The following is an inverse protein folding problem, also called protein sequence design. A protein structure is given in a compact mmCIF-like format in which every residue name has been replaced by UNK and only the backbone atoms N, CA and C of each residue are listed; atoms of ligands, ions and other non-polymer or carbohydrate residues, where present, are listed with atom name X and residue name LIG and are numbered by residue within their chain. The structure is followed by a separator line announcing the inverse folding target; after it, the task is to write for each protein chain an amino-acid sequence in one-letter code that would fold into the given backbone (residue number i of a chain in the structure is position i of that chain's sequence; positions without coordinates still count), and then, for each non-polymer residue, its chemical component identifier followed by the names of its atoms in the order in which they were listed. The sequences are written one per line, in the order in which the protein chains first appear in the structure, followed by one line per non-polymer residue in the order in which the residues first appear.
data_IF_369081193093
#
_entry.id   IF_369081193093
#
_cell.length_a   1.000
_cell.length_b   1.000
_cell.length_c   1.000
_cell.angle_alpha   90.00
_cell.angle_beta   90.00
_cell.angle_gamma   90.00
#
_symmetry.space_group_name_H-M   'P 1'
#
loop_
_entity.id
_entity.type
_entity.pdbx_description
1 polymer ?
#
# COMPACT_ATOMS: atom_id res chain seq x y z
N UNK A 1 -45.03 -25.69 8.74
CA UNK A 1 -45.63 -24.18 8.23
C UNK A 1 -46.09 -23.66 9.58
N UNK A 2 -45.44 -22.82 10.59
CA UNK A 2 -45.80 -22.08 11.53
C UNK A 2 -46.52 -20.71 10.56
N UNK A 3 -47.78 -20.03 11.22
CA UNK A 3 -48.32 -19.13 10.74
C UNK A 3 -48.08 -17.73 11.13
N UNK A 4 -47.67 -16.88 10.36
CA UNK A 4 -46.55 -15.49 10.41
C UNK A 4 -48.11 -15.04 11.09
N UNK A 5 -47.89 -14.59 12.61
CA UNK A 5 -48.82 -13.96 13.39
C UNK A 5 -49.17 -12.47 12.99
N UNK A 6 -49.87 -12.45 12.42
CA UNK A 6 -50.19 -10.40 12.23
C UNK A 6 -50.04 -9.46 13.17
N UNK A 7 -49.82 -8.54 12.92
CA UNK A 7 -49.39 -6.85 13.81
C UNK A 7 -50.72 -7.02 14.51
N UNK A 8 -51.97 -7.77 14.26
CA UNK A 8 -53.47 -7.58 15.00
C UNK A 8 -53.41 -7.83 16.25
N UNK A 9 -52.53 -9.20 16.13
CA UNK A 9 -52.37 -9.87 18.05
C UNK A 9 -51.32 -9.60 18.89
N UNK A 10 -50.76 -8.22 18.52
CA UNK A 10 -50.05 -7.61 19.68
C UNK A 10 -50.78 -6.74 20.58
N UNK A 11 -50.86 -6.71 22.44
CA UNK A 11 -51.00 -6.30 23.00
C UNK A 11 -51.37 -4.77 22.57
N UNK A 12 -52.17 -4.19 22.82
CA UNK A 12 -52.22 -2.37 22.49
C UNK A 12 -50.92 -1.80 23.23
N UNK A 13 -50.55 -1.79 24.34
CA UNK A 13 -49.25 -1.14 24.93
C UNK A 13 -48.18 -1.47 24.15
N UNK A 14 -47.88 -2.35 23.65
CA UNK A 14 -47.00 -2.90 22.19
C UNK A 14 -46.94 -2.10 20.97
N UNK A 15 -48.32 -1.94 20.20
CA UNK A 15 -48.64 -1.41 19.57
C UNK A 15 -48.25 0.39 19.79
N UNK A 16 -48.60 0.93 20.99
CA UNK A 16 -48.58 2.29 21.46
C UNK A 16 -47.13 2.39 21.53
N UNK A 17 -46.25 1.58 22.08
CA UNK A 17 -44.46 2.27 22.00
C UNK A 17 -44.49 2.01 20.90
N UNK A 18 -44.48 1.28 20.05
CA UNK A 18 -43.67 1.22 18.74
C UNK A 18 -44.34 2.19 17.90
N UNK A 19 -45.42 3.11 17.78
CA UNK A 19 -45.56 4.39 17.28
C UNK A 19 -45.46 5.12 17.70
N UNK A 20 -45.43 5.54 19.07
CA UNK A 20 -44.11 6.44 19.66
C UNK A 20 -42.45 6.33 19.37
N UNK A 21 -41.99 5.27 19.05
CA UNK A 21 -41.12 5.00 18.75
C UNK A 21 -40.55 5.38 16.99
N UNK A 22 -41.60 4.97 16.42
CA UNK A 22 -41.55 5.63 15.02
C UNK A 22 -42.15 6.86 14.81
N UNK A 23 -42.40 7.91 15.53
CA UNK A 23 -43.16 9.13 15.70
C UNK A 23 -41.75 9.42 15.97
N UNK A 24 -41.28 9.74 17.40
CA UNK A 24 -40.04 10.07 17.68
C UNK A 24 -38.96 10.09 16.65
N UNK A 25 -38.91 9.04 16.28
CA UNK A 25 -37.75 8.99 15.21
C UNK A 25 -38.22 9.47 13.62
N UNK A 26 -39.33 9.55 13.64
CA UNK A 26 -39.59 10.76 12.17
C UNK A 26 -39.53 12.09 12.75
N UNK A 27 -39.49 12.71 13.74
CA UNK A 27 -39.25 13.77 14.54
C UNK A 27 -37.97 14.41 14.38
N UNK A 28 -37.14 13.37 14.50
CA UNK A 28 -35.74 13.48 14.83
C UNK A 28 -35.00 13.54 13.05
N UNK A 29 -35.59 12.73 12.38
CA UNK A 29 -35.29 13.14 10.84
C UNK A 29 -35.10 14.72 10.51
N UNK A 30 -36.87 15.35 10.95
CA UNK A 30 -36.74 16.60 10.58
C UNK A 30 -35.59 17.36 10.72
N UNK A 31 -35.08 16.86 12.07
CA UNK A 31 -34.28 18.10 12.33
C UNK A 31 -32.89 17.85 11.29
N UNK A 32 -32.35 17.07 10.38
CA UNK A 32 -31.79 17.04 9.70
C UNK A 32 -31.27 18.16 8.34
N UNK A 33 -30.84 19.23 8.30
CA UNK A 33 -31.11 20.08 7.21
C UNK A 33 -30.83 19.66 5.84
N UNK A 34 -31.65 20.52 5.17
CA UNK A 34 -31.42 20.23 3.48
C UNK A 34 -29.76 20.63 3.09
N UNK A 35 -29.25 19.69 1.88
CA UNK A 35 -28.22 20.21 1.30
C UNK A 35 -28.02 20.96 0.44
N UNK A 36 -29.20 21.66 0.11
CA UNK A 36 -29.19 23.31 -0.31
C UNK A 36 -29.07 24.56 0.99
N UNK A 37 -29.80 24.42 2.11
CA UNK A 37 -29.36 25.58 3.54
C UNK A 37 -27.68 25.04 3.76
N UNK A 38 -27.38 24.07 3.57
CA UNK A 38 -26.29 24.45 4.04
C UNK A 38 -25.26 24.95 2.87
N UNK A 39 -25.37 24.38 1.80
CA UNK A 39 -24.33 24.85 0.49
C UNK A 39 -24.62 26.80 0.13
N UNK A 40 -25.81 26.66 1.07
CA UNK A 40 -26.12 28.61 0.79
C UNK A 40 -25.63 28.87 1.95
N UNK A 41 -25.37 28.24 3.05
CA UNK A 41 -24.59 29.25 4.50
C UNK A 41 -22.93 29.94 3.56
N UNK A 42 -22.52 30.67 4.43
CA UNK A 42 -21.39 31.20 4.13
C UNK A 42 -20.43 30.12 4.26
N UNK A 43 -19.78 29.32 4.64
CA UNK A 43 -19.00 28.45 5.10
C UNK A 43 -18.96 27.39 3.67
N UNK A 44 -20.49 27.51 3.70
CA UNK A 44 -20.54 26.13 2.38
C UNK A 44 -20.38 26.51 0.74
N UNK A 45 -20.62 28.23 0.76
CA UNK A 45 -20.41 28.39 -0.09
C UNK A 45 -18.71 28.62 -0.60
N UNK A 46 -17.88 29.31 0.75
CA UNK A 46 -16.44 29.04 0.49
C UNK A 46 -16.02 27.97 -0.17
N UNK A 47 -17.12 26.73 0.86
CA UNK A 47 -16.50 25.15 0.17
C UNK A 47 -16.36 25.03 -1.21
N UNK A 48 -17.62 25.19 -1.18
CA UNK A 48 -18.18 25.02 -2.69
C UNK A 48 -17.46 26.10 -4.17
N UNK A 49 -16.53 27.43 -3.76
CA UNK A 49 -15.40 27.93 -4.69
C UNK A 49 -14.13 26.98 -4.71
N UNK A 50 -14.05 26.57 -3.16
CA UNK A 50 -12.41 25.93 -3.50
C UNK A 50 -12.64 24.60 -3.87
N UNK A 51 -13.83 23.61 -3.13
CA UNK A 51 -13.13 22.25 -3.81
C UNK A 51 -14.32 21.67 -4.73
N UNK A 52 -15.13 22.95 -5.86
CA UNK A 52 -16.02 22.71 -6.46
C UNK A 52 -17.11 22.48 -5.64
N UNK A 53 -18.59 22.99 -6.24
CA UNK A 53 -20.13 23.05 -5.93
C UNK A 53 -20.45 21.09 -5.99
N UNK A 54 -20.03 20.68 -7.69
CA UNK A 54 -20.56 19.37 -6.96
C UNK A 54 -19.98 18.14 -6.43
N UNK A 55 -18.70 18.29 -5.69
CA UNK A 55 -18.05 17.94 -5.12
C UNK A 55 -18.81 17.63 -3.45
N UNK A 56 -18.90 18.98 -2.97
CA UNK A 56 -19.32 19.61 -2.02
C UNK A 56 -20.91 19.17 -1.39
N UNK A 57 -21.86 19.39 -3.20
CA UNK A 57 -23.33 18.89 -2.86
C UNK A 57 -22.82 17.09 -2.31
N UNK A 58 -22.45 16.42 -3.17
CA UNK A 58 -21.89 15.31 -2.91
C UNK A 58 -21.50 14.77 -1.88
N UNK A 59 -20.58 14.92 -1.25
CA UNK A 59 -20.12 15.06 0.04
C UNK A 59 -21.38 15.37 1.61
N UNK A 60 -22.40 16.19 1.19
CA UNK A 60 -23.17 17.02 2.03
C UNK A 60 -24.30 15.82 1.95
N UNK A 61 -24.61 15.16 0.79
CA UNK A 61 -25.22 14.34 0.57
C UNK A 61 -25.22 12.66 1.34
N UNK A 62 -23.73 12.64 1.57
CA UNK A 62 -23.54 11.27 1.72
C UNK A 62 -23.62 11.56 3.29
N UNK A 63 -23.13 12.83 3.97
CA UNK A 63 -22.96 13.20 5.44
C UNK A 63 -24.47 13.33 6.13
N UNK A 64 -25.61 13.51 5.59
CA UNK A 64 -26.41 13.94 5.41
C UNK A 64 -27.64 12.59 5.30
N UNK A 65 -27.21 11.53 4.37
CA UNK A 65 -27.94 10.44 4.51
C UNK A 65 -27.46 9.83 5.70
N UNK A 66 -26.39 9.82 6.11
CA UNK A 66 -25.30 8.45 7.25
C UNK A 66 -26.41 9.27 8.80
N UNK A 67 -26.36 10.66 8.77
CA UNK A 67 -27.09 11.29 10.15
C UNK A 67 -28.53 10.70 10.03
N UNK A 68 -29.28 10.82 8.74
CA UNK A 68 -30.41 10.17 8.86
C UNK A 68 -30.72 8.83 9.33
N UNK A 69 -29.35 8.24 9.03
CA UNK A 69 -29.93 6.50 9.30
C UNK A 69 -30.12 6.35 10.50
N UNK A 70 -28.62 7.31 11.22
CA UNK A 70 -28.58 7.34 12.75
C UNK A 70 -29.62 7.97 13.48
N UNK A 71 -30.38 9.31 13.12
CA UNK A 71 -31.61 9.44 13.53
C UNK A 71 -32.60 8.76 13.84
N UNK A 72 -32.97 7.63 12.83
CA UNK A 72 -34.06 6.62 12.49
C UNK A 72 -33.53 5.85 13.62
N UNK A 73 -32.49 5.78 13.86
CA UNK A 73 -31.82 3.93 15.24
C UNK A 73 -31.88 5.15 16.62
N UNK A 74 -32.49 6.50 16.80
CA UNK A 74 -32.48 7.10 17.93
C UNK A 74 -31.17 8.00 18.25
N UNK A 75 -30.27 8.14 17.10
CA UNK A 75 -29.01 9.15 17.48
C UNK A 75 -29.48 10.76 17.43
N UNK A 76 -28.17 11.12 17.87
CA UNK A 76 -28.93 12.83 18.29
C UNK A 76 -28.09 13.26 16.92
N UNK A 77 -29.15 14.82 16.13
CA UNK A 77 -28.54 14.91 14.87
C UNK A 77 -27.29 15.87 15.68
N UNK A 78 -26.25 15.71 15.24
CA UNK A 78 -24.95 17.05 15.01
C UNK A 78 -25.82 18.30 14.50
N UNK A 79 -25.00 19.30 15.07
CA UNK A 79 -25.40 21.20 14.75
C UNK A 79 -25.06 21.40 13.01
N UNK A 80 -25.27 22.02 12.70
CA UNK A 80 -25.73 22.31 10.56
C UNK A 80 -23.54 22.63 11.01
N UNK A 81 -22.77 23.20 11.76
CA UNK A 81 -21.60 23.34 10.83
C UNK A 81 -20.67 22.42 11.79
N UNK A 82 -21.21 21.29 12.57
CA UNK A 82 -20.71 20.28 12.38
C UNK A 82 -20.98 19.08 11.27
N UNK A 83 -22.27 19.29 10.68
CA UNK A 83 -22.57 18.43 9.63
C UNK A 83 -21.62 19.07 8.27
N UNK A 84 -21.56 20.49 8.14
CA UNK A 84 -20.73 21.31 7.41
C UNK A 84 -19.13 20.34 7.10
N UNK A 85 -18.93 20.67 8.25
CA UNK A 85 -17.41 20.42 8.43
C UNK A 85 -16.78 19.08 8.56
N UNK A 86 -17.95 18.33 8.83
CA UNK A 86 -17.93 16.15 7.89
C UNK A 86 -17.91 16.59 6.59
N UNK A 87 -18.71 17.39 6.03
CA UNK A 87 -18.75 17.03 4.64
C UNK A 87 -17.73 17.96 3.66
N UNK A 88 -17.24 18.94 4.24
CA UNK A 88 -16.17 20.33 3.88
C UNK A 88 -14.88 19.17 3.81
N UNK A 89 -14.48 18.21 5.14
CA UNK A 89 -13.67 17.53 5.45
C UNK A 89 -13.36 15.83 4.39
N UNK A 90 -14.60 15.70 3.83
CA UNK A 90 -14.78 14.76 3.06
C UNK A 90 -14.87 15.19 1.48
N UNK A 91 -14.68 16.03 1.50
CA UNK A 91 -14.73 17.17 0.12
C UNK A 91 -12.87 17.65 -0.30
N UNK A 92 -12.68 17.58 0.80
CA UNK A 92 -11.30 18.03 0.65
C UNK A 92 -10.31 17.00 0.27
N UNK A 93 -10.65 15.42 1.62
CA UNK A 93 -10.09 14.73 1.54
C UNK A 93 -9.94 14.37 -0.35
N UNK A 94 -11.43 13.91 -0.93
CA UNK A 94 -11.16 13.37 -2.29
C UNK A 94 -10.68 14.64 -3.55
N UNK A 95 -10.76 16.04 -2.68
CA UNK A 95 -9.80 17.30 -3.40
C UNK A 95 -8.43 17.13 -3.75
N UNK A 96 -7.99 16.67 -2.46
CA UNK A 96 -6.50 16.54 -2.56
C UNK A 96 -6.11 15.38 -2.99
N UNK A 97 -6.91 14.33 -2.91
CA UNK A 97 -6.43 12.80 -3.66
C UNK A 97 -4.88 12.32 -2.54
N UNK A 98 -4.37 11.62 -3.26
CA UNK A 98 -3.57 10.78 -2.29
C UNK A 98 -2.31 12.08 -1.97
N UNK A 99 -2.27 11.82 -0.82
CA UNK A 99 -1.41 13.09 -0.60
C UNK A 99 -0.08 12.16 0.27
N UNK A 100 1.09 12.82 0.70
CA UNK A 100 2.22 12.77 1.85
C UNK A 100 1.65 12.07 3.27
N UNK A 101 1.89 11.10 3.42
CA UNK A 101 1.84 10.91 5.04
C UNK A 101 2.83 10.65 5.85
N UNK A 102 3.16 10.50 7.30
CA UNK A 102 3.70 10.24 8.19
C UNK A 102 3.73 9.14 8.22
N UNK A 103 4.31 8.37 8.00
CA UNK A 103 4.76 6.46 8.64
C UNK A 103 5.71 6.59 9.64
N UNK A 104 4.34 6.33 10.97
CA UNK A 104 5.27 5.82 12.28
C UNK A 104 4.89 4.83 13.01
N UNK A 105 4.85 4.06 12.06
CA UNK A 105 4.64 2.50 12.69
C UNK A 105 5.20 1.49 12.91
N UNK A 106 6.01 1.42 12.07
CA UNK A 106 7.20 0.47 12.22
C UNK A 106 7.31 -0.40 11.32
N UNK A 107 6.67 -0.67 10.42
CA UNK A 107 6.01 -1.40 9.08
C UNK A 107 6.95 -0.93 8.23
N UNK A 108 7.85 -0.93 7.17
CA UNK A 108 8.87 -0.59 6.46
C UNK A 108 8.07 -0.50 5.13
N UNK A 109 7.61 -1.61 4.37
CA UNK A 109 6.30 -1.59 3.50
C UNK A 109 5.13 -1.99 3.67
N UNK A 110 4.78 -1.16 4.50
CA UNK A 110 3.17 -0.76 4.95
C UNK A 110 2.30 -0.61 3.71
N UNK A 111 1.77 -1.96 3.63
CA UNK A 111 0.76 -2.15 2.07
C UNK A 111 -0.60 -0.93 1.82
N UNK A 112 -1.01 -0.57 3.20
CA UNK A 112 -1.61 0.53 3.06
C UNK A 112 -1.08 2.07 2.95
N UNK A 113 0.49 2.50 3.06
CA UNK A 113 1.06 3.38 3.05
C UNK A 113 1.67 3.54 1.65
N UNK A 114 1.61 2.48 0.79
CA UNK A 114 1.85 2.39 -0.55
C UNK A 114 3.46 1.57 -0.69
N UNK A 115 4.04 0.73 0.19
CA UNK A 115 4.95 0.26 0.37
C UNK A 115 6.21 1.03 0.24
N UNK A 116 7.19 0.85 -0.17
CA UNK A 116 8.61 1.83 -0.17
C UNK A 116 8.22 2.87 -0.75
N UNK A 117 8.90 3.63 0.25
CA UNK A 117 8.93 5.30 -0.74
C UNK A 117 9.97 4.98 -2.09
N UNK A 118 9.95 5.66 -2.93
CA UNK A 118 11.32 6.15 -4.24
C UNK A 118 12.41 6.93 -3.60
N UNK A 119 13.83 7.36 -3.90
CA UNK A 119 14.60 8.13 -3.67
C UNK A 119 14.30 9.09 -4.79
N UNK A 120 14.65 9.85 -4.07
CA UNK A 120 14.47 11.57 -4.95
C UNK A 120 15.03 11.59 -6.45
N UNK A 121 15.79 10.36 -7.19
CA UNK A 121 16.82 10.45 -8.12
C UNK A 121 15.31 9.33 -9.15
N UNK A 122 14.84 8.85 -8.48
CA UNK A 122 13.54 8.16 -9.29
C UNK A 122 12.32 8.77 -9.75
N UNK A 123 12.00 9.42 -8.18
CA UNK A 123 11.31 10.79 -8.49
C UNK A 123 11.07 11.82 -9.33
N UNK A 124 12.59 12.34 -9.83
CA UNK A 124 12.74 13.11 -10.59
C UNK A 124 12.72 12.79 -12.14
N UNK A 125 13.28 11.28 -12.38
CA UNK A 125 13.35 10.39 -13.61
C UNK A 125 12.08 10.32 -14.06
N UNK A 126 10.80 9.91 -13.29
CA UNK A 126 9.61 10.18 -13.41
C UNK A 126 9.00 10.95 -14.04
N UNK A 127 8.93 11.89 -12.98
CA UNK A 127 8.50 13.91 -13.36
C UNK A 127 9.22 14.01 -14.94
N UNK A 128 10.66 13.82 -15.26
CA UNK A 128 11.08 14.52 -16.22
C UNK A 128 10.04 13.46 -17.50
N UNK A 129 10.31 12.07 -17.12
CA UNK A 129 9.28 11.47 -18.14
C UNK A 129 7.99 11.88 -18.85
N UNK A 130 7.09 12.47 -17.33
CA UNK A 130 6.17 12.91 -17.74
C UNK A 130 5.58 14.05 -18.08
N UNK A 131 7.02 15.04 -18.28
CA UNK A 131 6.50 16.26 -18.71
C UNK A 131 6.94 16.90 -20.32
N UNK A 132 6.97 15.62 -21.09
CA UNK A 132 7.01 15.78 -22.86
C UNK A 132 6.86 14.48 -23.27
N UNK A 133 7.10 13.96 -24.43
CA UNK A 133 7.41 13.26 -25.70
C UNK A 133 8.99 12.23 -24.55
N UNK A 134 8.90 10.71 -24.41
CA UNK A 134 9.82 10.49 -24.13
C UNK A 134 10.18 9.54 -25.15
N UNK A 135 11.61 8.82 -25.48
CA UNK A 135 12.23 7.73 -26.31
C UNK A 135 11.76 6.06 -25.55
N UNK A 136 10.64 5.77 -25.60
CA UNK A 136 10.38 5.04 -24.48
C UNK A 136 10.19 3.57 -25.52
N UNK A 137 9.55 3.59 -27.19
CA UNK A 137 9.58 2.66 -27.39
C UNK A 137 10.87 3.33 -29.06
N UNK A 138 11.51 4.18 -29.48
CA UNK A 138 12.29 4.32 -29.89
C UNK A 138 13.62 4.10 -29.82
N UNK A 139 14.27 3.25 -30.89
CA UNK A 139 15.65 3.45 -30.71
C UNK A 139 16.01 4.54 -31.38
N UNK A 140 17.43 5.90 -30.85
CA UNK A 140 17.51 6.56 -31.27
C UNK A 140 18.81 6.44 -32.10
N UNK A 141 19.66 5.54 -32.20
CA UNK A 141 20.41 5.29 -33.45
C UNK A 141 20.22 5.11 -34.59
N UNK A 142 18.80 4.07 -34.40
CA UNK A 142 18.49 3.36 -35.80
C UNK A 142 17.09 4.61 -36.13
N UNK A 143 16.77 5.03 -35.46
CA UNK A 143 15.38 5.96 -35.43
C UNK A 143 13.86 4.63 -35.40
N UNK A 144 14.38 3.19 -35.19
CA UNK A 144 13.54 2.67 -35.59
C UNK A 144 12.73 1.90 -34.19
N UNK A 145 11.71 0.74 -34.15
CA UNK A 145 11.13 0.65 -32.83
C UNK A 145 12.04 0.33 -31.74
N UNK A 146 12.06 0.65 -30.99
CA UNK A 146 12.62 -0.20 -29.67
C UNK A 146 11.61 -0.58 -28.58
N UNK A 147 12.30 -1.66 -27.89
CA UNK A 147 12.09 -2.17 -26.91
C UNK A 147 11.44 -1.27 -25.40
N UNK A 148 10.04 -1.13 -25.27
CA UNK A 148 10.00 -0.13 -23.74
C UNK A 148 10.44 -0.16 -22.70
N UNK A 149 11.03 -1.44 -22.12
CA UNK A 149 11.61 -1.64 -20.54
C UNK A 149 12.82 -2.10 -21.00
N UNK A 150 13.34 -2.17 -22.51
CA UNK A 150 14.84 -3.09 -22.81
C UNK A 150 16.06 -2.66 -21.70
N UNK A 151 15.68 -0.84 -21.24
CA UNK A 151 16.86 -0.43 -20.58
C UNK A 151 16.86 -1.28 -18.88
N UNK A 152 15.96 -1.13 -18.44
CA UNK A 152 15.31 -2.03 -17.22
C UNK A 152 15.92 -2.90 -17.32
N UNK A 153 15.38 -4.01 -18.52
CA UNK A 153 15.78 -5.32 -18.45
C UNK A 153 17.24 -5.37 -18.59
N UNK A 154 18.16 -4.49 -19.40
CA UNK A 154 19.54 -4.74 -19.34
C UNK A 154 20.47 -4.14 -18.11
N UNK A 155 19.75 -3.83 -17.44
CA UNK A 155 20.18 -3.40 -16.16
C UNK A 155 19.92 -4.72 -14.92
N UNK A 156 18.53 -5.01 -15.04
CA UNK A 156 18.27 -6.19 -14.74
C UNK A 156 19.58 -7.33 -14.71
N UNK A 157 19.43 -7.59 -16.11
CA UNK A 157 20.28 -8.66 -16.40
C UNK A 157 22.02 -8.63 -15.83
N UNK A 158 22.31 -7.57 -16.16
CA UNK A 158 23.61 -6.89 -15.77
C UNK A 158 23.85 -7.10 -14.52
N UNK A 159 22.84 -6.98 -12.80
CA UNK A 159 22.64 -6.91 -11.83
C UNK A 159 22.83 -8.33 -11.06
N UNK A 160 21.51 -8.96 -11.86
CA UNK A 160 21.85 -10.76 -11.56
C UNK A 160 22.27 -11.32 -12.46
N UNK A 161 22.57 -11.56 -13.48
CA UNK A 161 23.52 -12.49 -14.38
C UNK A 161 22.18 -13.48 -15.04
N UNK A 162 20.63 -12.90 -15.29
CA UNK A 162 19.97 -13.74 -16.34
C UNK A 162 20.16 -12.88 -17.30
N UNK A 163 19.65 -13.92 -18.12
CA UNK A 163 20.28 -13.91 -19.63
C UNK A 163 19.21 -12.77 -20.24
N UNK A 164 17.67 -12.71 -19.63
CA UNK A 164 16.82 -12.05 -20.14
C UNK A 164 15.72 -11.07 -19.20
N UNK A 165 15.35 -10.64 -19.26
CA UNK A 165 13.79 -9.64 -18.25
C UNK A 165 12.68 -9.24 -18.95
N UNK A 166 11.87 -9.35 -18.44
CA UNK A 166 10.35 -8.92 -18.24
C UNK A 166 9.64 -7.78 -17.18
N UNK A 167 9.44 -6.55 -17.75
CA UNK A 167 8.87 -5.53 -16.91
C UNK A 167 7.61 -5.52 -17.15
N UNK A 168 6.64 -5.98 -16.04
CA UNK A 168 5.25 -5.65 -16.22
C UNK A 168 4.80 -4.83 -14.99
N UNK A 169 3.19 -4.63 -14.94
CA UNK A 169 2.91 -3.77 -13.85
C UNK A 169 2.58 -4.13 -12.70
N UNK A 170 2.69 -5.29 -12.00
CA UNK A 170 3.27 -5.75 -10.83
C UNK A 170 3.56 -7.37 -11.11
N UNK A 171 3.56 -8.11 -9.79
CA UNK A 171 3.91 -9.26 -9.61
C UNK A 171 3.05 -10.05 -9.81
N UNK A 172 1.61 -9.89 -9.45
CA UNK A 172 0.50 -10.29 -9.86
C UNK A 172 0.62 -11.00 -11.10
N UNK A 173 0.89 -10.04 -12.03
CA UNK A 173 0.81 -9.30 -13.46
C UNK A 173 1.94 -10.36 -14.14
N UNK A 174 3.03 -10.71 -13.50
CA UNK A 174 4.03 -11.22 -13.81
C UNK A 174 3.81 -12.78 -13.48
N UNK A 175 3.38 -13.43 -12.81
CA UNK A 175 3.28 -14.86 -12.16
C UNK A 175 1.62 -14.87 -13.37
N UNK A 176 0.96 -14.24 -13.44
CA UNK A 176 -0.71 -14.46 -14.55
C UNK A 176 -0.05 -14.36 -15.66
N UNK A 177 1.00 -13.65 -16.43
CA UNK A 177 1.52 -13.89 -17.56
C UNK A 177 2.47 -15.54 -18.10
N UNK A 178 3.47 -15.25 -17.21
CA UNK A 178 4.08 -16.81 -17.04
C UNK A 178 3.66 -17.75 -16.68
N UNK A 179 2.57 -18.23 -16.37
CA UNK A 179 1.58 -19.22 -16.36
C UNK A 179 0.69 -19.25 -17.43
N UNK A 180 -0.03 -18.42 -17.90
CA UNK A 180 -0.79 -18.10 -19.26
C UNK A 180 0.12 -18.90 -20.73
N UNK A 181 1.36 -17.73 -20.46
CA UNK A 181 1.91 -18.39 -21.51
C UNK A 181 2.91 -19.78 -21.77
N UNK A 182 3.09 -20.34 -20.30
CA UNK A 182 3.84 -21.54 -20.26
C UNK A 182 2.77 -22.73 -20.20
N UNK A 183 1.55 -22.80 -19.13
CA UNK A 183 0.78 -23.29 -18.85
C UNK A 183 -0.48 -23.22 -19.26
N UNK A 184 -0.81 -22.54 -19.79
CA UNK A 184 -2.38 -22.39 -20.15
C UNK A 184 -2.96 -23.79 -20.61
N UNK A 185 -3.96 -24.00 -19.71
CA UNK A 185 -4.70 -25.22 -20.19
C UNK A 185 -3.96 -26.40 -19.80
N UNK A 186 -2.84 -25.80 -18.57
CA UNK A 186 -1.64 -26.77 -18.79
C UNK A 186 -2.12 -27.52 -16.64
N UNK A 187 -1.45 -28.67 -16.48
CA UNK A 187 -1.03 -28.94 -15.10
C UNK A 187 0.61 -27.53 -14.57
N UNK A 188 -0.10 -27.05 -13.66
CA UNK A 188 1.29 -26.18 -12.73
C UNK A 188 0.95 -27.05 -10.96
N UNK A 189 2.14 -27.51 -10.86
CA UNK A 189 2.83 -28.38 -9.71
C UNK A 189 3.55 -26.84 -8.94
N UNK A 190 2.65 -26.99 -7.48
CA UNK A 190 2.94 -26.02 -6.64
C UNK A 190 2.76 -26.65 -5.53
N UNK A 191 3.94 -26.26 -4.42
CA UNK A 191 4.61 -26.72 -3.12
C UNK A 191 3.39 -26.56 -2.27
N UNK A 192 2.91 -27.00 -1.53
CA UNK A 192 2.09 -26.96 -0.56
C UNK A 192 2.24 -26.03 0.43
N UNK A 193 3.26 -25.94 1.20
CA UNK A 193 4.23 -25.00 2.04
C UNK A 193 4.15 -23.16 1.08
N UNK A 194 4.08 -23.54 0.31
CA UNK A 194 4.18 -21.91 -0.98
C UNK A 194 3.22 -21.33 -1.01
N UNK A 195 1.55 -22.21 -0.66
CA UNK A 195 0.69 -21.42 -1.07
C UNK A 195 -0.07 -20.68 0.31
N UNK A 196 0.86 -19.43 -0.02
CA UNK A 196 0.51 -18.32 1.08
C UNK A 196 -0.19 -17.12 0.84
N UNK A 197 -1.11 -16.57 1.88
CA UNK A 197 -2.34 -15.74 1.64
C UNK A 197 -1.32 -14.22 1.90
N UNK A 198 -0.74 -14.09 1.07
CA UNK A 198 -0.14 -12.43 1.14
C UNK A 198 -1.27 -11.30 1.52
N UNK A 199 -1.40 -10.97 2.80
CA UNK A 199 -2.53 -10.40 3.53
C UNK A 199 -3.39 -9.17 2.24
N UNK A 200 -4.62 -9.30 2.66
CA UNK A 200 -5.87 -8.45 2.25
C UNK A 200 -6.16 -9.59 1.37
N UNK A 201 -6.77 -10.47 1.25
CA UNK A 201 -7.40 -11.32 0.31
C UNK A 201 -7.04 -11.71 -0.94
N UNK A 202 -5.68 -11.59 -1.22
CA UNK A 202 -4.37 -12.29 -2.17
C UNK A 202 -4.37 -13.38 -1.94
N UNK A 203 -4.66 -14.39 -2.82
CA UNK A 203 -4.69 -15.68 -2.41
C UNK A 203 -4.00 -15.96 -4.01
N UNK A 204 -2.82 -16.86 -4.06
CA UNK A 204 -2.15 -17.13 -5.11
C UNK A 204 -2.58 -18.09 -6.02
N UNK A 205 -3.59 -19.18 -5.51
CA UNK A 205 -4.53 -20.17 -5.89
C UNK A 205 -5.20 -19.51 -6.98
N UNK A 206 -5.88 -18.47 -6.72
CA UNK A 206 -6.84 -17.59 -7.19
C UNK A 206 -6.14 -16.67 -8.77
N UNK A 207 -5.25 -16.52 -9.09
CA UNK A 207 -4.18 -15.99 -10.00
C UNK A 207 -4.34 -17.19 -10.68
N UNK A 208 -3.49 -17.90 -10.13
CA UNK A 208 -3.07 -19.14 -10.94
C UNK A 208 -4.75 -19.40 -11.73
N UNK A 209 -5.23 -19.89 -10.97
CA UNK A 209 -6.96 -20.09 -11.51
C UNK A 209 -7.33 -18.97 -12.46
N UNK A 210 -7.38 -18.09 -12.57
CA UNK A 210 -7.25 -17.01 -13.40
C UNK A 210 -6.32 -17.27 -14.98
N UNK A 211 -5.14 -17.58 -14.82
CA UNK A 211 -4.22 -17.87 -15.65
C UNK A 211 -4.68 -18.91 -16.47
N UNK A 212 -5.81 -19.61 -16.51
CA UNK A 212 -6.15 -20.58 -16.99
C UNK A 212 -5.45 -22.17 -16.72
N UNK A 213 -4.32 -22.16 -15.69
CA UNK A 213 -3.73 -23.10 -15.19
C UNK A 213 -4.16 -24.22 -14.63
N UNK A 214 -4.08 -25.14 -14.21
CA UNK A 214 -4.61 -26.03 -13.50
C UNK A 214 -3.62 -26.73 -12.45
N UNK A 215 -4.06 -26.09 -11.23
CA UNK A 215 -3.21 -26.37 -10.21
C UNK A 215 -3.32 -27.32 -9.53
N UNK A 216 -2.05 -28.56 -9.40
CA UNK A 216 -1.83 -29.46 -8.81
C UNK A 216 -1.03 -29.35 -7.41
N UNK A 217 -1.44 -29.65 -6.19
CA UNK A 217 -0.51 -29.55 -5.05
C UNK A 217 0.48 -31.17 -5.23
N UNK A 218 1.84 -30.42 -4.21
CA UNK A 218 2.86 -31.70 -3.88
C UNK A 218 3.20 -31.46 -2.71
N UNK A 219 3.70 -32.43 -2.44
CA UNK A 219 4.86 -31.93 -0.69
C UNK A 219 5.83 -31.52 -0.57
N UNK A 220 6.59 -31.95 -2.12
CA UNK A 220 8.22 -31.36 -2.40
C UNK A 220 8.41 -31.08 -4.00
N UNK A 221 8.74 -30.13 -4.50
CA UNK A 221 9.14 -29.22 -5.67
C UNK A 221 10.85 -30.15 -6.22
N UNK A 222 11.21 -30.02 -5.07
CA UNK A 222 12.87 -30.58 -5.51
C UNK A 222 13.19 -31.53 -6.56
N UNK A 223 12.18 -32.70 -6.30
CA UNK A 223 12.56 -34.42 -7.17
C UNK A 223 11.68 -33.56 -8.51
N UNK A 224 10.94 -32.97 -8.40
CA UNK A 224 10.83 -32.59 -9.94
C UNK A 224 11.09 -32.14 -10.85
N UNK A 225 11.41 -30.89 -9.95
CA UNK A 225 11.92 -30.05 -10.63
C UNK A 225 13.58 -30.76 -11.12
N UNK A 226 14.09 -31.05 -10.91
CA UNK A 226 15.59 -32.23 -10.83
C UNK A 226 15.80 -33.13 -12.21
N UNK A 227 13.99 -33.71 -12.67
CA UNK A 227 13.79 -34.03 -13.54
C UNK A 227 13.81 -33.48 -15.03
N UNK A 228 14.03 -32.39 -14.81
CA UNK A 228 14.59 -31.36 -15.96
C UNK A 228 13.75 -31.32 -17.33
N UNK A 229 12.55 -31.85 -17.24
CA UNK A 229 11.91 -31.65 -18.20
C UNK A 229 10.44 -30.14 -18.01
N UNK A 230 10.39 -29.94 -17.04
CA UNK A 230 9.32 -28.69 -16.36
C UNK A 230 10.00 -27.29 -16.47
N UNK A 231 9.92 -26.18 -17.11
CA UNK A 231 10.88 -24.68 -16.46
C UNK A 231 9.83 -24.81 -14.99
N UNK A 232 11.23 -24.30 -13.63
CA UNK A 232 10.70 -23.61 -12.64
C UNK A 232 10.49 -22.62 -12.78
N UNK A 233 9.27 -22.15 -12.90
CA UNK A 233 9.31 -20.63 -11.78
C UNK A 233 9.30 -20.61 -10.18
N UNK A 234 10.26 -19.36 -9.97
CA UNK A 234 10.49 -19.30 -8.53
C UNK A 234 9.68 -17.83 -8.01
N UNK A 235 8.64 -17.56 -7.46
CA UNK A 235 8.55 -16.10 -6.92
C UNK A 235 8.73 -15.34 -5.68
N UNK A 236 9.98 -14.85 -5.54
CA UNK A 236 10.38 -14.62 -4.98
C UNK A 236 10.20 -13.13 -4.26
N UNK A 237 8.71 -12.81 -4.79
CA UNK A 237 8.28 -11.93 -4.33
C UNK A 237 8.80 -10.78 -3.92
N UNK A 238 9.73 -10.60 -3.13
CA UNK A 238 10.47 -9.70 -2.19
C UNK A 238 11.37 -8.67 -2.83
N UNK A 239 11.55 -8.94 -4.21
CA UNK A 239 12.15 -8.16 -4.85
C UNK A 239 13.97 -7.95 -4.52
N UNK A 240 14.61 -8.92 -3.88
CA UNK A 240 16.16 -8.98 -3.36
C UNK A 240 16.74 -9.33 -4.51
N UNK A 241 17.87 -7.85 -5.09
CA UNK A 241 18.14 -8.52 -6.65
C UNK A 241 19.81 -9.49 -5.60
N UNK A 242 20.15 -9.32 -5.40
CA UNK A 242 21.72 -9.49 -4.37
C UNK A 242 21.22 -10.01 -3.30
N UNK A 243 22.80 -10.99 -2.51
CA UNK A 243 22.75 -11.16 -1.16
C UNK A 243 23.75 -9.83 -0.60
N UNK A 244 23.04 -9.10 0.39
CA UNK A 244 23.62 -7.92 1.21
C UNK A 244 23.54 -8.67 2.78
N UNK A 245 24.45 -7.73 3.39
CA UNK A 245 24.38 -8.44 5.06
C UNK A 245 22.99 -7.68 5.84
N UNK A 246 22.97 -6.68 5.68
CA UNK A 246 21.29 -6.15 6.17
C UNK A 246 20.41 -7.21 6.65
N UNK A 247 20.05 -8.04 5.30
CA UNK A 247 19.06 -9.11 5.49
C UNK A 247 19.57 -10.17 5.83
N UNK A 248 18.21 -11.08 6.35
CA UNK A 248 18.55 -12.34 6.83
C UNK A 248 19.06 -13.35 5.65
N UNK A 249 20.10 -14.70 5.99
CA UNK A 249 20.86 -15.13 5.15
C UNK A 249 19.48 -16.17 4.31
N UNK A 250 18.30 -16.49 4.61
CA UNK A 250 17.12 -17.63 4.31
C UNK A 250 16.08 -16.21 3.55
N UNK A 251 16.45 -15.38 3.65
CA UNK A 251 15.75 -14.73 2.66
C UNK A 251 16.58 -14.57 1.05
N UNK A 252 15.34 -15.47 0.42
CA UNK A 252 15.78 -15.43 -1.26
C UNK A 252 16.53 -14.42 -2.04
N UNK A 253 17.19 -14.68 -2.97
CA UNK A 253 18.18 -13.06 -4.04
C UNK A 253 17.77 -14.01 -5.27
N UNK A 254 17.45 -12.79 -6.37
CA UNK A 254 16.98 -13.17 -7.80
C UNK A 254 18.37 -14.19 -7.88
N UNK A 255 19.74 -13.56 -7.97
CA UNK A 255 21.04 -13.91 -8.65
C UNK A 255 20.78 -15.35 -7.56
N UNK A 256 20.55 -15.53 -6.60
CA UNK A 256 20.62 -17.29 -6.46
C UNK A 256 19.85 -18.09 -6.61
N UNK A 257 18.75 -17.70 -6.50
CA UNK A 257 17.69 -18.20 -7.14
C UNK A 257 18.08 -18.94 -8.88
N UNK A 258 18.48 -17.83 -9.97
CA UNK A 258 18.33 -18.01 -10.90
C UNK A 258 19.80 -19.14 -10.95
N UNK A 259 21.16 -18.92 -10.07
CA UNK A 259 22.07 -20.05 -10.10
C UNK A 259 22.20 -21.24 -9.15
N UNK A 260 20.65 -21.32 -8.97
CA UNK A 260 20.17 -22.74 -8.08
C UNK A 260 19.56 -23.64 -8.89
N UNK A 261 19.60 -23.00 -10.31
CA UNK A 261 18.70 -23.59 -11.66
C UNK A 261 17.08 -23.29 -11.72
N UNK A 262 16.74 -21.91 -10.68
CA UNK A 262 15.81 -21.73 -12.01
C UNK A 262 15.37 -21.38 -12.82
N UNK A 263 14.37 -21.40 -13.68
CA UNK A 263 13.97 -21.34 -15.10
C UNK A 263 13.71 -19.66 -15.47
N UNK A 264 12.67 -19.42 -14.47
CA UNK A 264 12.19 -17.66 -14.28
C UNK A 264 12.01 -17.56 -12.73
N UNK A 265 12.30 -16.25 -12.79
CA UNK A 265 11.86 -15.66 -11.09
C UNK A 265 11.11 -14.42 -11.16
N UNK A 266 10.25 -14.50 -10.47
CA UNK A 266 9.43 -13.10 -10.48
C UNK A 266 9.55 -12.62 -9.08
N UNK A 267 9.20 -11.29 -9.45
CA UNK A 267 9.49 -10.05 -7.72
C UNK A 267 8.67 -8.98 -8.36
N UNK A 268 8.69 -8.40 -6.78
CA UNK A 268 8.32 -7.02 -7.11
C UNK A 268 8.87 -6.00 -6.84
N UNK A 269 8.84 -4.66 -7.63
CA UNK A 269 9.75 -3.63 -7.71
C UNK A 269 9.59 -2.75 -6.98
N UNK A 270 8.72 -2.65 -5.87
CA UNK A 270 8.15 -2.10 -4.71
C UNK A 270 8.10 -2.61 -3.43
N UNK A 271 8.75 -3.51 -3.65
CA UNK A 271 9.27 -3.89 -1.51
C UNK A 271 10.95 -3.65 -1.90
N UNK A 272 11.57 -4.84 -1.34
CA UNK A 272 13.25 -4.14 -1.06
C UNK A 272 13.89 -3.95 -2.01
N UNK A 273 13.68 -4.21 -3.36
CA UNK A 273 13.82 -3.49 -4.66
C UNK A 273 14.37 -1.87 -4.20
N UNK A 274 12.74 -1.53 -3.70
CA UNK A 274 13.12 -0.23 -3.33
C UNK A 274 12.24 0.72 -4.75
N UNK A 275 11.88 -0.02 -5.36
CA UNK A 275 11.19 1.11 -6.38
C UNK A 275 9.99 1.19 -6.74
N UNK A 276 9.30 1.53 -7.88
CA UNK A 276 7.59 1.90 -7.90
C UNK A 276 7.24 0.09 -8.37
N UNK A 277 6.15 0.38 -7.94
CA UNK A 277 5.26 -0.81 -8.26
C UNK A 277 5.46 -1.30 -9.73
N UNK A 278 5.78 -2.71 -10.09
CA UNK A 278 6.37 -3.24 -11.29
C UNK A 278 6.21 -4.94 -10.37
N UNK A 279 6.18 -5.73 -11.57
CA UNK A 279 6.62 -6.50 -11.77
C UNK A 279 7.75 -7.04 -12.61
N UNK A 280 8.64 -8.12 -12.00
CA UNK A 280 9.55 -8.09 -12.99
C UNK A 280 9.56 -9.95 -13.11
N UNK A 281 9.89 -10.26 -14.26
CA UNK A 281 10.60 -11.78 -14.74
C UNK A 281 12.01 -11.90 -15.03
N UNK A 282 12.76 -12.41 -14.41
CA UNK A 282 14.16 -12.61 -15.34
C UNK A 282 14.18 -14.26 -15.33
N UNK A 283 15.26 -14.70 -16.23
CA UNK A 283 15.86 -15.94 -16.32
C UNK A 283 16.05 -16.31 -17.88
N UNK A 284 16.15 -17.18 -18.64
CA UNK A 284 15.91 -17.89 -19.29
C UNK A 284 15.14 -16.86 -20.72
N UNK A 285 15.88 -16.74 -21.92
CA UNK A 285 15.80 -15.79 -23.20
C UNK A 285 13.95 -16.52 -23.77
N UNK A 286 14.55 -17.88 -24.03
CA UNK A 286 13.20 -18.58 -24.95
C UNK A 286 12.08 -18.44 -24.21
N UNK A 287 12.08 -18.55 -22.53
CA UNK A 287 10.45 -18.40 -21.83
C UNK A 287 9.93 -17.43 -21.97
N UNK A 288 11.27 -16.24 -21.68
CA UNK A 288 10.50 -15.15 -21.92
C UNK A 288 10.10 -14.56 -23.09
N UNK A 289 10.53 -14.64 -24.24
CA UNK A 289 10.17 -14.35 -25.83
C UNK A 289 8.87 -15.15 -26.06
N UNK A 290 8.55 -16.43 -25.37
CA UNK A 290 7.03 -17.14 -25.46
C UNK A 290 6.61 -15.81 -24.21
N UNK A 291 6.49 -15.09 -23.23
CA UNK A 291 5.71 -14.56 -22.42
C UNK A 291 5.83 -12.93 -23.39
N UNK A 292 6.71 -12.31 -24.21
CA UNK A 292 6.58 -11.33 -24.66
C UNK A 292 5.44 -11.45 -26.20
N UNK A 293 5.62 -12.59 -26.81
CA UNK A 293 4.47 -13.02 -27.47
C UNK A 293 2.96 -13.17 -27.31
N UNK A 294 2.55 -13.10 -25.32
CA UNK A 294 1.62 -13.57 -25.43
C UNK A 294 0.15 -12.29 -25.72
N UNK A 295 -0.45 -12.11 -26.08
CA UNK A 295 -1.36 -11.19 -25.85
C UNK A 295 -1.51 -10.40 -24.81
N UNK A 296 -1.59 -11.23 -23.77
CA UNK A 296 -1.72 -10.72 -22.26
C UNK A 296 0.14 -9.46 -21.56
N UNK A 297 0.74 -9.52 -22.38
CA UNK A 297 1.81 -9.33 -22.06
C UNK A 297 1.55 -7.55 -22.65
N UNK A 298 0.52 -6.98 -23.38
CA UNK A 298 0.42 -6.12 -24.02
C UNK A 298 -0.78 -5.12 -22.80
N UNK A 299 -1.97 -5.99 -22.24
CA UNK A 299 -2.47 -5.96 -21.69
C UNK A 299 -1.47 -5.10 -20.03
N UNK A 300 -1.03 -6.00 -19.67
CA UNK A 300 0.21 -5.79 -18.58
C UNK A 300 1.32 -4.85 -18.48
N UNK A 301 0.85 -4.06 -19.63
CA UNK A 301 2.59 -2.99 -19.90
C UNK A 301 2.73 -2.11 -18.73
N UNK A 302 3.82 -1.68 -18.25
CA UNK A 302 4.26 -0.25 -17.40
C UNK A 302 3.76 0.99 -18.54
N UNK A 303 3.61 1.98 -17.28
CA UNK A 303 3.89 3.09 -18.11
C UNK A 303 5.34 3.67 -18.32
N UNK A 304 5.55 4.63 -18.91
CA UNK A 304 6.68 5.57 -19.02
C UNK A 304 7.20 6.36 -17.66
N UNK A 305 6.34 6.36 -16.88
CA UNK A 305 6.83 7.16 -15.42
C UNK A 305 7.23 5.68 -14.47
N UNK A 306 6.56 4.89 -14.52
CA UNK A 306 6.73 3.83 -13.63
C UNK A 306 8.63 3.02 -14.40
N UNK A 307 8.45 3.04 -15.62
CA UNK A 307 10.17 3.06 -16.27
C UNK A 307 10.98 3.62 -16.15
N UNK A 308 11.00 4.92 -15.85
CA UNK A 308 12.03 5.88 -16.04
C UNK A 308 12.33 5.86 -14.35
N UNK A 309 11.02 5.73 -13.52
CA UNK A 309 11.85 5.55 -12.03
C UNK A 309 12.77 4.41 -11.98
N UNK A 310 11.99 3.08 -12.08
CA UNK A 310 12.71 1.99 -12.23
C UNK A 310 14.15 2.19 -12.54
N UNK A 311 14.38 2.27 -14.23
CA UNK A 311 15.94 2.12 -14.44
C UNK A 311 16.79 3.15 -13.60
N UNK A 312 15.89 4.08 -12.72
CA UNK A 312 16.82 5.08 -11.82
C UNK A 312 17.15 4.26 -10.62
N UNK A 313 16.18 3.66 -10.47
CA UNK A 313 16.40 3.01 -9.13
C UNK A 313 18.05 1.56 -9.48
N UNK A 314 16.99 0.90 -10.35
CA UNK A 314 18.73 -0.25 -11.04
C UNK A 314 19.80 0.54 -11.28
N UNK A 315 20.36 1.71 -11.82
CA UNK A 315 21.28 2.47 -11.72
C UNK A 315 21.92 2.58 -10.75
N UNK A 316 21.27 2.70 -9.63
CA UNK A 316 21.89 2.86 -8.15
C UNK A 316 22.31 1.63 -7.90
N UNK A 317 21.68 0.56 -7.88
CA UNK A 317 22.38 -0.87 -7.76
C UNK A 317 23.01 -1.18 -8.59
N UNK A 318 23.29 -0.65 -9.66
CA UNK A 318 24.59 -0.68 -11.08
C UNK A 318 25.51 -0.23 -10.74
N UNK A 319 25.13 1.29 -9.69
CA UNK A 319 26.62 1.59 -9.34
C UNK A 319 27.11 1.37 -7.92
N UNK A 320 26.39 0.73 -7.33
CA UNK A 320 27.07 0.03 -5.59
C UNK A 320 26.35 1.29 -4.69
N UNK A 321 25.33 2.49 -5.41
CA UNK A 321 24.55 2.89 -4.47
C UNK A 321 23.35 2.77 -3.99
N UNK A 322 23.12 1.57 -3.66
CA UNK A 322 21.79 0.96 -3.24
C UNK A 322 21.11 1.62 -2.04
N UNK A 323 22.25 2.09 -1.10
CA UNK A 323 22.15 2.82 0.33
C UNK A 323 21.26 4.11 -0.04
N UNK A 324 21.53 4.73 -1.26
CA UNK A 324 20.70 5.97 -1.69
C UNK A 324 19.14 5.55 -1.66
N UNK A 325 18.68 4.26 -1.76
CA UNK A 325 16.96 3.89 -1.39
C UNK A 325 16.35 4.13 0.02
N UNK A 326 15.80 4.50 0.09
CA UNK A 326 15.15 5.24 1.47
C UNK A 326 14.78 3.62 1.97
N UNK A 327 14.58 2.26 1.64
CA UNK A 327 14.25 1.30 1.98
C UNK A 327 15.43 0.81 2.59
N UNK A 328 16.69 0.70 2.00
CA UNK A 328 17.99 0.28 2.52
C UNK A 328 18.23 0.95 3.79
N UNK A 329 17.86 2.67 3.30
CA UNK A 329 18.74 3.84 5.17
C UNK A 329 17.36 2.99 5.96
N UNK A 330 16.42 2.66 5.45
CA UNK A 330 15.66 2.29 7.12
C UNK A 330 15.80 0.63 7.22
N UNK A 331 16.58 -0.21 6.73
CA UNK A 331 16.86 -1.47 6.81
C UNK A 331 18.84 -1.18 7.50
N UNK A 332 19.41 -0.22 7.20
CA UNK A 332 20.50 -0.65 7.62
C UNK A 332 21.04 0.92 8.86
N UNK A 333 19.48 1.23 9.35
CA UNK A 333 19.44 2.30 10.50
C UNK A 333 20.29 1.60 11.91
N UNK A 334 20.74 2.15 12.59
CA UNK A 334 21.40 1.67 13.67
C UNK A 334 20.09 1.95 15.17
N UNK A 335 20.05 0.76 15.80
CA UNK A 335 18.71 1.19 16.52
C UNK A 335 19.40 2.34 17.82
N UNK A 336 20.89 2.49 18.24
CA UNK A 336 21.31 3.55 19.21
C UNK A 336 21.07 5.15 18.51
N UNK A 337 20.60 5.14 17.09
CA UNK A 337 20.48 6.73 16.71
C UNK A 337 19.04 6.72 16.16
N UNK A 338 18.44 5.84 16.15
CA UNK A 338 16.98 5.73 16.80
C UNK A 338 16.69 6.20 18.10
N UNK A 339 17.44 5.34 19.01
CA UNK A 339 17.12 5.40 20.31
C UNK A 339 17.03 7.05 20.90
N UNK A 340 18.39 7.41 20.00
CA UNK A 340 19.21 9.15 20.51
C UNK A 340 18.01 10.20 19.77
N UNK A 341 17.23 9.84 18.63
CA UNK A 341 16.49 10.69 18.11
C UNK A 341 14.66 10.83 19.07
N UNK A 342 14.72 9.32 19.06
CA UNK A 342 13.33 9.06 20.32
C UNK A 342 13.49 9.92 21.47
N UNK A 343 14.69 10.08 22.10
CA UNK A 343 15.02 10.72 23.25
C UNK A 343 14.54 11.86 23.19
N UNK A 344 15.39 12.73 21.70
CA UNK A 344 15.32 14.22 21.64
C UNK A 344 13.68 14.67 21.35
N UNK A 345 12.67 13.65 20.57
CA UNK A 345 11.54 14.51 20.71
C UNK A 345 10.92 13.74 21.79
N UNK A 346 11.01 12.99 22.65
CA UNK A 346 10.44 12.61 23.87
C UNK A 346 10.36 14.12 24.89
N UNK A 347 11.78 14.59 24.92
CA UNK A 347 11.71 16.02 25.90
C UNK A 347 11.16 16.75 25.82
N UNK A 348 10.51 16.95 24.30
CA UNK A 348 9.29 17.99 24.71
C UNK A 348 7.79 17.91 24.55
N UNK A 349 7.81 16.27 25.44
CA UNK A 349 6.28 15.92 25.86
C UNK A 349 6.14 15.69 26.97
N UNK A 350 5.08 16.20 28.04
CA UNK A 350 5.09 15.68 29.52
C UNK A 350 5.20 14.03 29.32
N UNK A 351 5.59 13.62 30.24
CA UNK A 351 5.62 12.12 30.13
C UNK A 351 5.85 11.37 29.34
N UNK A 352 6.33 11.84 28.35
CA UNK A 352 6.69 10.76 27.21
C UNK A 352 8.02 10.22 27.12
N UNK A 353 8.10 8.42 26.94
CA UNK A 353 9.35 8.02 27.14
C UNK A 353 10.00 7.15 26.02
N UNK A 354 10.87 7.89 25.74
CA UNK A 354 11.91 6.73 24.41
C UNK A 354 12.74 5.36 24.95
N UNK A 355 12.04 4.54 24.29
CA UNK A 355 12.58 2.67 24.39
C UNK A 355 12.86 2.06 23.20
N UNK A 356 13.45 1.15 23.02
CA UNK A 356 14.13 0.27 22.38
C UNK A 356 12.67 -0.50 21.56
N UNK A 357 12.72 -0.95 20.70
CA UNK A 357 11.53 -1.80 19.88
C UNK A 357 11.71 -2.93 18.66
N UNK A 358 10.87 -3.18 18.02
CA UNK A 358 11.34 -4.08 16.94
C UNK A 358 9.85 -3.46 15.71
N UNK A 359 11.04 -3.48 14.81
CA UNK A 359 10.00 -2.95 13.10
C UNK A 359 10.29 -4.44 12.90
N UNK A 360 9.67 -4.19 11.96
CA UNK A 360 9.15 -5.52 10.57
C UNK A 360 9.33 -4.66 9.15
N UNK A 361 9.90 -5.69 8.60
CA UNK A 361 10.19 -5.22 7.01
C UNK A 361 8.04 -4.93 6.34
N UNK A 362 7.29 -6.07 6.66
CA UNK A 362 6.15 -6.47 6.13
C UNK A 362 5.58 -6.76 4.42
N UNK A 363 4.70 -6.47 4.28
CA UNK A 363 4.25 -6.77 2.54
C UNK A 363 4.88 -8.06 1.76
N UNK A 364 5.20 -8.93 2.98
CA UNK A 364 5.51 -9.78 2.75
C UNK A 364 6.92 -10.33 2.16
N UNK A 365 7.54 -9.51 2.55
CA UNK A 365 9.38 -9.53 2.68
C UNK A 365 9.61 -9.61 4.23
N UNK A 366 10.93 -10.25 3.99
CA UNK A 366 11.38 -10.88 5.44
C UNK A 366 10.56 -11.54 6.20
N UNK A 367 9.63 -12.91 6.35
CA UNK A 367 9.10 -12.61 7.27
C UNK A 367 9.53 -13.57 8.45
N UNK A 368 8.76 -13.09 9.52
CA UNK A 368 9.67 -13.38 10.88
C UNK A 368 10.77 -12.74 11.25
N UNK A 369 11.15 -11.84 10.40
CA UNK A 369 12.25 -11.11 10.88
C UNK A 369 11.95 -9.68 11.52
N UNK A 370 12.68 -9.61 12.82
CA UNK A 370 12.32 -8.16 13.57
C UNK A 370 13.80 -7.33 13.73
N UNK A 371 13.03 -6.14 13.00
CA UNK A 371 14.56 -5.23 13.03
C UNK A 371 14.44 -4.13 14.36
N UNK A 372 15.85 -4.42 14.92
CA UNK A 372 16.06 -3.50 16.16
C UNK A 372 15.56 -1.86 15.85
N UNK A 373 14.52 -1.64 16.37
CA UNK A 373 14.19 -0.33 16.29
C UNK A 373 13.82 0.51 17.49
N UNK A 374 14.04 1.75 17.33
CA UNK A 374 13.48 2.79 18.79
C UNK A 374 11.86 3.39 18.23
N UNK A 375 11.14 3.08 19.86
CA UNK A 375 9.82 3.99 19.56
C UNK A 375 10.11 5.42 20.50
N UNK A 376 9.14 6.53 20.08
CA UNK A 376 9.11 7.14 20.87
C UNK A 376 7.12 6.89 21.75
N UNK A 377 6.90 7.03 22.95
CA UNK A 377 5.74 6.73 23.77
C UNK A 377 5.11 7.95 24.15
N UNK A 378 4.34 8.54 23.62
CA UNK A 378 3.28 9.37 23.94
C UNK A 378 1.96 9.22 24.69
N UNK A 379 2.14 9.68 26.44
CA UNK A 379 0.84 9.63 26.70
C UNK A 379 -0.33 10.56 26.16
N UNK A 380 -1.85 9.34 26.48
CA UNK A 380 -3.18 10.20 26.08
C UNK A 380 -4.14 9.82 26.46
N UNK A 381 -4.67 11.01 27.11
CA UNK A 381 -6.26 10.22 28.00
C UNK A 381 -7.22 9.52 27.05
N UNK A 382 -7.13 9.71 26.10
CA UNK A 382 -7.84 9.24 24.71
C UNK A 382 -7.08 8.46 23.48
N UNK A 383 -6.39 7.71 23.40
CA UNK A 383 -4.95 7.74 22.58
C UNK A 383 -5.73 6.86 20.74
N UNK A 384 -7.06 6.51 21.13
CA UNK A 384 -7.89 6.48 20.14
C UNK A 384 -8.48 7.62 19.18
N UNK A 385 -9.08 8.55 20.24
CA UNK A 385 -8.84 9.76 19.23
C UNK A 385 -8.29 10.70 18.72
N UNK A 386 -6.82 10.73 19.19
CA UNK A 386 -5.74 11.47 18.98
C UNK A 386 -5.79 10.85 18.30
N UNK A 387 -5.43 9.31 17.98
CA UNK A 387 -4.65 8.57 16.45
C UNK A 387 -5.57 9.37 15.44
N UNK A 388 -7.11 9.00 16.01
CA UNK A 388 -8.16 9.41 14.61
C UNK A 388 -7.28 10.74 13.88
N UNK A 389 -7.36 11.86 14.98
CA UNK A 389 -7.04 13.08 14.73
C UNK A 389 -5.97 13.27 13.68
N UNK A 390 -4.70 12.56 14.39
CA UNK A 390 -2.95 12.32 13.84
C UNK A 390 -3.89 12.20 12.24
N UNK A 391 -4.09 10.85 12.20
CA UNK A 391 -4.81 10.52 10.72
C UNK A 391 -5.46 11.60 9.51
N UNK A 392 -5.85 12.83 10.29
CA UNK A 392 -6.76 13.55 9.41
C UNK A 392 -5.60 15.11 9.48
N UNK A 393 -4.94 15.16 10.47
CA UNK A 393 -4.01 16.15 10.26
C UNK A 393 -3.17 16.50 8.91
N UNK A 394 -2.58 17.37 9.17
CA UNK A 394 -1.43 18.01 8.24
C UNK A 394 -0.14 18.08 8.42
N UNK A 395 0.52 17.28 8.55
CA UNK A 395 0.49 15.91 7.45
C UNK A 395 -0.41 15.32 8.52
N UNK A 396 -0.94 14.32 7.41
CA UNK A 396 -1.32 13.24 8.51
C UNK A 396 -0.46 12.18 9.01
N UNK A 397 -0.43 11.41 10.27
CA UNK A 397 0.61 10.49 10.49
C UNK A 397 -0.14 9.06 11.29
N UNK A 398 0.25 8.09 11.10
CA UNK A 398 0.17 6.93 11.05
C UNK A 398 1.15 6.49 12.00
N UNK A 399 0.51 5.61 13.33
CA UNK A 399 0.86 5.40 14.42
C UNK A 399 0.69 4.08 14.82
N UNK A 400 1.14 3.48 15.88
CA UNK A 400 0.48 2.52 16.97
C UNK A 400 -0.19 3.05 17.87
N UNK A 401 -0.87 2.47 18.61
CA UNK A 401 -1.66 2.79 19.94
C UNK A 401 -1.39 1.51 20.79
N UNK A 402 -0.55 2.11 22.06
CA UNK A 402 -0.64 0.85 23.15
C UNK A 402 -1.11 1.32 24.49
N UNK A 403 -1.29 0.44 25.15
CA UNK A 403 -2.04 0.86 26.68
C UNK A 403 -1.73 2.23 27.16
N UNK A 404 -2.52 3.36 27.60
CA UNK A 404 -2.40 4.72 27.99
C UNK A 404 -1.57 5.51 26.89
N UNK A 405 -1.21 5.15 25.50
CA UNK A 405 0.28 5.76 24.72
C UNK A 405 -0.61 5.70 23.43
N UNK A 406 -0.21 7.08 22.75
CA UNK A 406 0.29 6.72 20.88
C UNK A 406 2.17 6.06 20.99
N UNK A 407 1.96 5.90 20.30
CA UNK A 407 3.52 5.09 19.99
C UNK A 407 3.90 5.07 18.24
N UNK A 408 4.98 6.08 18.21
CA UNK A 408 5.94 5.93 16.75
C UNK A 408 7.15 5.42 16.86
N UNK A 409 7.31 4.55 16.06
CA UNK A 409 8.52 3.94 15.54
C UNK A 409 9.56 4.69 14.40
N UNK A 410 10.16 5.37 15.13
CA UNK A 410 11.17 6.21 14.48
C UNK A 410 11.76 5.44 13.38
N UNK A 411 11.87 3.77 12.77
CA UNK A 411 12.56 3.69 12.04
C UNK A 411 12.44 3.74 10.68
N UNK A 412 10.81 4.17 10.50
CA UNK A 412 9.62 4.46 9.60
C UNK A 412 9.42 5.98 9.17
N UNK A 413 10.55 6.69 10.02
CA UNK A 413 10.12 8.30 10.15
C UNK A 413 11.50 8.90 9.48
N UNK A 414 11.43 9.61 7.95
CA UNK A 414 12.82 10.00 7.86
C UNK A 414 13.30 10.98 8.88
N UNK A 415 14.73 11.28 8.96
CA UNK A 415 15.26 12.20 10.30
C UNK A 415 14.74 13.75 9.69
N UNK A 416 14.43 14.28 8.96
CA UNK A 416 14.12 15.35 8.60
C UNK A 416 12.44 15.35 8.09
N UNK A 417 11.80 14.62 8.79
CA UNK A 417 10.17 14.72 9.23
C UNK A 417 9.96 14.84 10.93
N UNK A 418 11.26 14.56 11.85
CA UNK A 418 10.83 14.77 12.89
C UNK A 418 10.23 16.13 13.46
N UNK A 419 10.88 17.25 13.38
CA UNK A 419 9.84 18.16 13.74
C UNK A 419 8.85 18.37 13.08
N UNK A 420 7.94 17.83 12.04
CA UNK A 420 6.69 17.63 11.29
C UNK A 420 6.20 16.90 12.30
N UNK A 421 6.14 15.65 12.24
CA UNK A 421 6.05 14.80 13.49
C UNK A 421 5.72 15.48 14.69
N UNK A 422 6.33 15.63 15.73
CA UNK A 422 6.63 16.37 16.85
C UNK A 422 5.69 17.98 16.76
N UNK A 423 5.52 18.34 16.02
CA UNK A 423 4.50 19.62 15.55
C UNK A 423 3.15 18.97 15.73
N UNK A 424 3.02 17.71 14.76
CA UNK A 424 1.75 17.23 14.52
C UNK A 424 0.90 16.59 16.08
N UNK A 425 2.25 15.98 16.60
CA UNK A 425 1.60 15.57 17.95
C UNK A 425 0.93 16.30 18.58
N UNK A 426 1.73 17.63 18.69
CA UNK A 426 1.49 18.33 19.96
C UNK A 426 0.42 19.79 19.25
N UNK A 427 0.22 19.58 17.72
CA UNK A 427 -1.59 20.49 17.54
C UNK A 427 -2.26 19.88 18.30
N UNK A 428 -2.03 18.26 17.45
CA UNK A 428 -3.69 17.18 18.15
C UNK A 428 -3.89 17.19 19.60
N UNK A 429 -2.45 17.12 20.58
CA UNK A 429 -2.69 17.00 22.10
C UNK A 429 -3.01 18.05 22.23
N UNK A 430 -3.02 19.21 22.44
CA UNK A 430 -3.63 20.68 22.71
C UNK A 430 -4.70 20.76 22.83
N UNK A 431 -5.49 20.16 21.53
CA UNK A 431 -6.70 19.79 21.04
C UNK A 431 -7.93 18.82 21.87
N UNK A 432 -7.18 18.20 22.51
CA UNK A 432 -7.93 16.18 23.22
C UNK A 432 -8.50 16.96 24.12
#
# INVERSE_FOLDING_TARGET
MNPVRSERDLPMSVRAKDRARVRASADRRRGVPSVDTLLRSSPGRKGAAKFGRPLVKRALQAVLAETRRKAARGGEVPSDDLLLARALGEAARIFYGIGEVINATGVLLHTGLGRAPLPKQAIEAAARAARGYADLEVDRESGGRGRRTGRAEALIEAITGAEDALVVNNNAAALMLSLAALAGRKEVVVSRGELIEIGGEFRLPDIMAASGAKLVEVGDLADIARAGTIPLLYDIGSGLLERYSEVPADEPAVSEALSGGADLVAFSGDKLLGGPQAGVIAGRSDLLERLRRHPMARAVRVDKMTVAALESVLRLYATGRRHDLPIWQMLSERQSHLLARARGLASVFTGAVARPSEAVAGGGALPGYALPSAELVVPAASPGRVAARLRLGQPPVFCRMEDGGLVFDLRTVPPESDDRLARAIRYVLEQA
#
